data_IF_373101723125
#
_entry.id   IF_373101723125
#
_cell.length_a   1.000
_cell.length_b   1.000
_cell.length_c   1.000
_cell.angle_alpha   90.00
_cell.angle_beta   90.00
_cell.angle_gamma   90.00
#
_symmetry.space_group_name_H-M   'P 1'
#
loop_
_entity.id
_entity.type
_entity.pdbx_description
1 polymer ?
#
# COMPACT_ATOMS: atom_id res chain seq x y z
N UNK A 1 8.41 11.41 37.73
CA UNK A 1 7.38 10.61 37.74
C UNK A 1 7.29 9.67 36.71
N UNK A 2 7.74 8.68 36.32
CA UNK A 2 7.63 7.36 35.56
C UNK A 2 6.33 7.09 34.81
N UNK A 3 6.01 6.86 34.13
CA UNK A 3 5.41 6.49 32.83
C UNK A 3 5.10 4.27 33.31
N UNK A 4 3.93 4.72 33.59
CA UNK A 4 3.98 3.13 33.81
C UNK A 4 2.60 2.64 32.59
N UNK A 5 3.25 1.48 31.77
CA UNK A 5 2.61 1.02 30.95
C UNK A 5 1.18 0.32 30.91
N UNK A 6 0.01 -0.13 30.68
CA UNK A 6 -1.11 -0.69 31.14
C UNK A 6 -0.82 -2.00 30.62
N UNK A 7 -1.34 -2.64 31.91
CA UNK A 7 -0.83 -4.18 31.37
C UNK A 7 -1.87 -4.74 29.95
N UNK A 8 -1.31 -5.85 29.81
CA UNK A 8 -2.27 -6.94 28.79
C UNK A 8 -3.97 -7.00 29.58
N UNK A 9 -4.69 -6.88 28.84
CA UNK A 9 -5.95 -7.03 29.06
C UNK A 9 -6.77 -7.76 28.10
N UNK A 10 -6.81 -8.78 27.93
CA UNK A 10 -7.91 -9.80 27.32
C UNK A 10 -8.21 -9.46 26.23
N UNK A 11 -7.99 -10.45 25.07
CA UNK A 11 -8.20 -10.81 23.81
C UNK A 11 -9.44 -11.21 24.29
N UNK A 12 -10.81 -10.97 23.81
CA UNK A 12 -11.69 -11.55 23.39
C UNK A 12 -12.03 -12.48 22.60
N UNK A 13 -12.00 -13.57 22.79
CA UNK A 13 -12.04 -14.49 22.03
C UNK A 13 -13.27 -14.87 21.48
N UNK A 14 -13.73 -14.52 20.46
CA UNK A 14 -15.52 -14.54 19.28
C UNK A 14 -15.01 -15.98 19.19
N UNK A 15 -15.52 -17.11 20.25
CA UNK A 15 -15.95 -18.39 19.34
C UNK A 15 -16.94 -18.07 17.97
N UNK A 16 -16.31 -18.48 16.65
CA UNK A 16 -16.81 -18.47 15.39
C UNK A 16 -17.16 -19.74 16.08
N UNK A 17 -18.80 -19.63 15.89
CA UNK A 17 -19.66 -20.90 15.57
C UNK A 17 -19.48 -21.93 14.29
N UNK A 18 -18.42 -22.86 14.21
CA UNK A 18 -18.47 -23.75 12.98
C UNK A 18 -20.12 -24.48 12.50
N UNK A 19 -20.35 -23.21 11.56
CA UNK A 19 -21.46 -23.94 10.59
C UNK A 19 -20.48 -24.67 9.56
N UNK A 20 -20.65 -25.86 9.21
CA UNK A 20 -19.91 -26.32 7.94
C UNK A 20 -21.28 -25.80 6.81
N UNK A 21 -21.08 -24.78 5.83
CA UNK A 21 -21.85 -24.53 5.03
C UNK A 21 -20.85 -25.10 3.57
N UNK A 22 -21.03 -26.15 3.44
CA UNK A 22 -20.33 -26.66 1.84
C UNK A 22 -21.42 -25.67 0.71
N UNK A 23 -21.03 -24.47 1.00
CA UNK A 23 -21.83 -23.70 -0.68
C UNK A 23 -20.01 -23.48 -1.29
N UNK A 24 -20.21 -23.83 -2.44
CA UNK A 24 -19.42 -23.30 -3.66
C UNK A 24 -18.75 -21.69 -3.10
N UNK A 25 -17.54 -21.69 -2.43
CA UNK A 25 -17.06 -20.11 -2.06
C UNK A 25 -16.85 -19.71 -3.83
N UNK A 26 -17.24 -18.77 -3.96
CA UNK A 26 -17.31 -18.27 -5.73
C UNK A 26 -16.07 -17.53 -5.21
N UNK A 27 -14.59 -17.96 -5.75
CA UNK A 27 -13.09 -17.43 -5.82
C UNK A 27 -13.41 -16.02 -6.32
N UNK A 28 -13.23 -14.89 -5.51
CA UNK A 28 -13.55 -13.89 -5.30
C UNK A 28 -11.95 -13.47 -6.24
N UNK A 29 -11.95 -12.76 -7.40
CA UNK A 29 -11.44 -12.79 -8.38
C UNK A 29 -11.05 -11.60 -7.45
N UNK A 30 -9.21 -10.89 -7.11
CA UNK A 30 -8.60 -9.80 -6.94
C UNK A 30 -8.79 -9.30 -7.73
N UNK A 31 -8.27 -9.63 -9.21
CA UNK A 31 -8.44 -8.73 -10.23
C UNK A 31 -9.45 -7.39 -10.77
N UNK A 32 -10.63 -8.00 -10.21
CA UNK A 32 -12.24 -6.88 -10.01
C UNK A 32 -11.57 -5.54 -9.40
N UNK A 33 -11.08 -5.52 -8.46
CA UNK A 33 -10.75 -4.35 -7.63
C UNK A 33 -9.69 -3.61 -7.89
N UNK A 34 -9.00 -4.28 -8.74
CA UNK A 34 -7.58 -3.70 -9.37
C UNK A 34 -8.10 -2.36 -10.12
N UNK A 35 -7.22 -1.31 -10.11
CA UNK A 35 -6.86 0.28 -10.56
C UNK A 35 -5.59 -0.49 -11.23
N UNK A 36 -5.44 -0.09 -12.37
CA UNK A 36 -4.62 -0.89 -13.28
C UNK A 36 -3.37 0.24 -13.14
N UNK A 37 -2.24 -0.06 -13.91
CA UNK A 37 -0.77 0.88 -13.77
C UNK A 37 -0.89 2.10 -14.65
N UNK A 38 -2.00 2.38 -15.29
CA UNK A 38 -2.29 3.64 -16.27
C UNK A 38 -3.04 4.52 -15.39
N UNK A 39 -3.83 3.94 -14.53
CA UNK A 39 -4.50 5.12 -13.90
C UNK A 39 -3.81 5.61 -12.78
N UNK A 40 -3.03 4.97 -12.45
CA UNK A 40 -2.20 5.20 -11.04
C UNK A 40 -0.96 5.70 -10.88
N UNK A 41 -0.89 6.56 -10.20
CA UNK A 41 0.53 7.60 -9.83
C UNK A 41 1.62 6.88 -9.31
N UNK A 42 2.57 6.39 -9.65
CA UNK A 42 4.44 5.70 -9.45
C UNK A 42 4.99 6.87 -9.67
N UNK A 43 6.06 6.00 -8.98
CA UNK A 43 7.83 6.56 -8.91
C UNK A 43 8.58 5.77 -9.95
N UNK A 44 9.68 6.51 -10.85
CA UNK A 44 10.57 5.26 -11.13
C UNK A 44 11.71 5.45 -10.17
N UNK A 45 12.62 4.44 -9.50
CA UNK A 45 13.51 4.58 -8.64
C UNK A 45 15.00 5.42 -9.04
N UNK A 46 14.78 5.70 -10.30
CA UNK A 46 16.04 6.66 -10.65
C UNK A 46 15.66 8.03 -10.78
N UNK A 47 14.22 8.69 -10.47
CA UNK A 47 14.24 9.85 -10.30
C UNK A 47 14.91 10.25 -9.20
N UNK A 48 14.97 11.90 -9.26
CA UNK A 48 15.88 12.36 -8.03
C UNK A 48 14.70 12.45 -6.87
N UNK A 49 15.25 12.54 -5.85
CA UNK A 49 14.41 13.30 -4.69
C UNK A 49 13.48 14.29 -4.68
N UNK A 50 14.03 15.28 -5.59
CA UNK A 50 13.07 16.37 -6.01
C UNK A 50 12.13 16.35 -6.86
N UNK A 51 12.11 15.43 -8.06
CA UNK A 51 11.24 15.08 -9.10
C UNK A 51 10.04 14.02 -8.07
N UNK A 52 10.00 13.32 -7.64
CA UNK A 52 10.01 12.97 -6.91
C UNK A 52 8.49 13.32 -6.14
N UNK A 53 9.55 14.47 -4.76
CA UNK A 53 8.40 15.72 -4.30
C UNK A 53 7.49 16.11 -5.49
N UNK A 54 8.04 16.61 -6.62
CA UNK A 54 7.02 17.48 -7.06
C UNK A 54 6.23 16.65 -7.52
N UNK A 55 5.99 15.60 -8.08
CA UNK A 55 4.69 14.39 -8.62
C UNK A 55 3.98 14.17 -7.19
N UNK A 56 4.67 13.54 -5.68
CA UNK A 56 3.58 13.63 -4.71
C UNK A 56 2.95 14.89 -4.97
N UNK A 57 3.75 16.06 -4.59
CA UNK A 57 2.58 17.53 -4.41
C UNK A 57 2.06 17.58 -5.70
N UNK A 58 2.08 17.29 -6.87
CA UNK A 58 0.99 17.36 -7.75
C UNK A 58 -0.38 16.69 -7.67
N UNK A 59 -0.29 15.69 -7.46
CA UNK A 59 -1.13 14.26 -7.29
C UNK A 59 -1.88 14.46 -6.00
N UNK A 60 -1.11 15.21 -4.83
CA UNK A 60 -1.99 15.27 -3.33
C UNK A 60 -1.77 13.40 -3.00
N UNK A 61 -0.78 12.70 -3.18
CA UNK A 61 -0.67 11.31 -2.75
C UNK A 61 0.28 11.70 -1.42
N UNK A 62 0.28 11.08 -0.28
CA UNK A 62 0.88 10.73 0.81
C UNK A 62 2.14 9.78 0.77
N UNK A 63 1.69 8.14 -0.04
CA UNK A 63 2.29 7.10 -0.85
C UNK A 63 2.10 7.11 -2.05
N UNK A 64 3.37 6.75 -3.06
CA UNK A 64 3.13 5.95 -3.97
C UNK A 64 3.58 4.60 -4.17
N UNK A 65 3.61 3.69 -5.30
CA UNK A 65 4.72 2.57 -5.34
C UNK A 65 5.68 3.38 -6.23
N UNK A 66 6.77 2.72 -6.27
CA UNK A 66 7.82 2.75 -7.05
C UNK A 66 8.42 1.48 -7.61
N UNK A 67 8.72 1.80 -8.96
CA UNK A 67 9.09 1.01 -10.18
C UNK A 67 10.58 1.10 -10.57
N UNK A 68 10.98 0.10 -11.12
CA UNK A 68 12.31 0.17 -11.56
C UNK A 68 12.08 0.16 -13.76
N UNK A 69 13.39 0.36 -14.36
CA UNK A 69 13.17 0.46 -15.60
C UNK A 69 12.45 -0.50 -16.71
N UNK A 70 12.20 -1.81 -16.04
CA UNK A 70 11.65 -2.83 -16.25
C UNK A 70 10.54 -2.86 -16.07
N UNK A 71 9.72 -1.69 -15.75
CA UNK A 71 8.28 -1.98 -14.80
C UNK A 71 8.31 -3.08 -13.62
N UNK A 72 9.01 -3.12 -12.79
CA UNK A 72 8.93 -3.99 -11.68
C UNK A 72 8.94 -3.41 -10.59
N UNK A 73 8.17 -3.93 -9.65
CA UNK A 73 7.46 -3.22 -8.40
C UNK A 73 9.15 -3.30 -7.42
N UNK A 74 9.10 -2.35 -6.88
CA UNK A 74 10.73 -1.88 -5.97
C UNK A 74 10.03 -1.82 -4.79
N UNK A 75 9.08 -1.17 -4.21
CA UNK A 75 8.47 -0.92 -2.96
C UNK A 75 7.68 0.47 -2.93
N UNK A 76 7.33 1.34 -1.90
CA UNK A 76 6.74 2.31 -1.53
C UNK A 76 7.37 3.32 -1.32
N UNK A 77 6.94 4.68 -1.40
CA UNK A 77 7.56 5.84 -0.99
C UNK A 77 6.57 6.73 -0.45
N UNK A 78 6.85 6.94 0.78
CA UNK A 78 5.67 8.25 1.61
C UNK A 78 6.71 9.64 1.39
N UNK A 79 5.71 10.44 2.38
CA UNK A 79 6.14 11.81 2.60
C UNK A 79 6.81 12.11 3.45
N UNK A 80 6.49 10.63 4.19
CA UNK A 80 7.79 10.43 5.35
C UNK A 80 8.74 9.72 4.99
N UNK A 81 8.95 9.40 4.24
CA UNK A 81 10.12 8.64 3.39
C UNK A 81 11.47 10.10 3.34
N UNK A 82 10.28 10.95 2.08
CA UNK A 82 11.21 11.89 1.36
C UNK A 82 11.83 12.66 2.96
N UNK A 83 10.91 13.34 4.02
CA UNK A 83 11.31 14.21 4.52
C UNK A 83 12.48 13.41 5.92
N UNK A 84 12.44 12.07 6.56
CA UNK A 84 13.51 11.78 6.98
C UNK A 84 14.51 11.47 6.18
N UNK A 85 14.67 11.24 4.90
CA UNK A 85 15.93 11.32 3.99
C UNK A 85 16.32 12.72 4.23
N UNK A 86 15.58 13.87 3.53
CA UNK A 86 16.32 14.88 3.88
C UNK A 86 16.79 15.77 5.24
N UNK A 87 16.16 15.44 6.21
CA UNK A 87 16.46 15.72 7.57
C UNK A 87 17.64 14.93 7.86
N UNK A 88 17.88 13.66 7.51
CA UNK A 88 19.08 12.61 8.27
C UNK A 88 20.24 13.00 7.10
N UNK A 89 20.42 13.38 6.13
CA UNK A 89 21.91 14.03 5.45
C UNK A 89 21.85 15.42 5.54
N UNK A 90 21.01 16.27 6.24
CA UNK A 90 21.69 17.48 6.04
C UNK A 90 21.80 17.85 7.97
N UNK A 91 23.17 18.05 8.24
CA UNK A 91 23.45 18.03 9.72
C UNK A 91 23.23 19.70 9.95
N UNK A 92 22.92 20.13 9.02
CA UNK A 92 22.09 21.59 9.34
C UNK A 92 21.35 22.00 8.42
N UNK A 93 19.78 22.43 8.87
CA UNK A 93 18.80 22.45 8.05
C UNK A 93 18.38 24.24 7.23
N UNK A 94 19.74 24.46 7.61
CA UNK A 94 20.23 26.31 6.72
C UNK A 94 20.88 25.75 5.37
N UNK A 95 21.43 24.28 5.04
CA UNK A 95 21.98 24.00 3.57
C UNK A 95 21.49 22.68 3.03
N UNK A 96 19.97 22.99 2.67
CA UNK A 96 18.93 21.98 2.17
C UNK A 96 19.00 22.89 0.82
N UNK A 97 19.26 22.45 -0.15
CA UNK A 97 19.30 23.30 -1.58
C UNK A 97 18.81 22.45 -2.35
N UNK A 98 18.21 23.35 -3.55
CA UNK A 98 17.58 22.49 -4.47
C UNK A 98 18.36 21.13 -5.38
N UNK A 99 19.57 22.01 -5.23
CA UNK A 99 20.71 21.25 -6.11
C UNK A 99 21.02 19.73 -5.00
N UNK A 100 20.74 20.01 -3.82
CA UNK A 100 21.01 18.55 -2.88
C UNK A 100 20.21 17.42 -3.10
N UNK A 101 18.83 18.09 -3.43
CA UNK A 101 17.49 16.81 -3.79
C UNK A 101 17.98 16.14 -5.05
N UNK A 102 18.25 17.30 -5.87
CA UNK A 102 18.84 16.56 -7.04
C UNK A 102 20.18 15.34 -6.61
N UNK A 103 21.32 15.34 -6.10
CA UNK A 103 21.77 14.47 -6.19
C UNK A 103 21.66 12.91 -5.46
N UNK A 104 20.52 13.02 -4.76
CA UNK A 104 20.03 11.64 -3.96
C UNK A 104 18.56 11.25 -5.23
N UNK A 105 18.38 10.00 -5.39
CA UNK A 105 17.53 9.00 -6.20
C UNK A 105 16.58 8.72 -5.44
N UNK A 106 15.56 8.67 -6.09
CA UNK A 106 14.13 7.96 -5.21
C UNK A 106 14.38 6.64 -4.51
N UNK A 107 15.15 5.86 -5.09
CA UNK A 107 16.21 4.37 -4.77
C UNK A 107 16.67 4.38 -3.27
N UNK A 108 17.13 5.65 -3.23
CA UNK A 108 18.17 5.60 -1.95
C UNK A 108 17.27 5.91 -0.51
N UNK A 109 16.03 6.27 -0.76
CA UNK A 109 15.18 6.14 0.66
C UNK A 109 13.59 5.37 0.22
N UNK A 110 13.53 4.26 -0.72
CA UNK A 110 13.08 3.32 -0.71
C UNK A 110 13.48 2.02 0.63
N UNK A 111 12.26 2.42 1.46
CA UNK A 111 12.80 1.11 2.66
C UNK A 111 12.27 -0.36 2.47
N UNK A 112 13.24 -0.87 1.71
CA UNK A 112 13.08 -2.54 1.02
C UNK A 112 12.27 -3.41 1.90
N UNK A 113 11.03 -4.22 1.78
CA UNK A 113 10.36 -5.33 2.53
C UNK A 113 9.42 -4.27 3.27
N UNK A 114 9.05 -3.02 3.60
CA UNK A 114 8.20 -2.17 4.52
C UNK A 114 6.68 -2.83 3.64
N UNK A 115 6.65 -2.51 2.27
CA UNK A 115 5.05 -3.07 1.90
C UNK A 115 5.42 -4.27 0.33
N UNK A 116 4.80 -5.12 0.57
CA UNK A 116 4.96 -6.24 0.11
C UNK A 116 3.95 -6.69 -1.16
N UNK A 117 3.95 -6.29 -1.91
CA UNK A 117 2.72 -6.54 -3.33
C UNK A 117 1.80 -7.76 -2.83
N UNK A 118 0.93 -7.91 -3.83
CA UNK A 118 0.04 -9.78 -3.89
C UNK A 118 0.63 -9.61 -5.40
N UNK A 119 0.78 -10.94 -6.14
CA UNK A 119 0.50 -11.33 -7.08
C UNK A 119 -1.04 -11.31 -7.29
N UNK A 120 -1.40 -11.07 -8.62
CA UNK A 120 -3.01 -11.10 -9.40
C UNK A 120 -3.84 -12.12 -9.39
N UNK A 121 -3.17 -13.22 -8.92
CA UNK A 121 -3.40 -14.43 -8.24
C UNK A 121 -4.01 -15.01 -7.02
N UNK A 122 -3.66 -14.12 -6.35
CA UNK A 122 -3.74 -14.04 -4.19
C UNK A 122 -5.49 -14.14 -4.17
N UNK A 123 -5.41 -15.29 -3.38
CA UNK A 123 -6.87 -15.45 -2.49
C UNK A 123 -7.21 -13.79 -2.07
N UNK A 124 -8.47 -13.60 -1.49
CA UNK A 124 -8.65 -12.32 -0.92
C UNK A 124 -8.59 -12.68 0.39
N UNK A 125 -8.16 -13.87 1.28
CA UNK A 125 -7.55 -13.77 2.35
C UNK A 125 -5.99 -12.99 2.94
N UNK A 126 -5.04 -13.48 1.70
CA UNK A 126 -4.01 -12.46 1.49
C UNK A 126 -4.41 -11.12 1.56
N UNK A 127 -5.19 -10.65 0.34
CA UNK A 127 -5.36 -9.46 0.32
C UNK A 127 -5.63 -8.59 1.28
N UNK A 128 -6.38 -8.85 1.90
CA UNK A 128 -7.36 -8.75 3.32
C UNK A 128 -6.12 -8.30 4.54
N UNK A 129 -5.43 -8.96 4.42
CA UNK A 129 -4.04 -9.40 5.49
C UNK A 129 -3.64 -7.85 5.28
N UNK A 130 -2.84 -7.65 3.99
CA UNK A 130 -2.28 -6.80 3.45
C UNK A 130 -2.88 -5.34 3.46
N UNK A 131 -3.72 -5.20 3.36
CA UNK A 131 -5.16 -4.21 3.51
C UNK A 131 -5.34 -3.37 4.96
N UNK A 132 -5.43 -4.42 5.69
CA UNK A 132 -5.27 -4.44 7.48
C UNK A 132 -4.30 -2.76 7.95
N UNK A 133 -3.12 -3.02 6.73
CA UNK A 133 -1.60 -2.40 7.47
C UNK A 133 -1.29 -1.10 6.73
N UNK A 134 -2.00 -0.72 5.23
CA UNK A 134 -1.83 -0.09 4.36
C UNK A 134 -3.08 0.34 3.54
N UNK A 135 -3.01 1.73 3.21
CA UNK A 135 -4.14 2.01 2.36
C UNK A 135 -4.24 1.46 1.04
N UNK A 136 -3.24 1.43 0.27
CA UNK A 136 -2.83 0.30 -0.95
C UNK A 136 -2.33 -1.16 -0.86
N UNK A 137 -2.46 -1.55 -1.84
CA UNK A 137 -1.90 -3.00 -2.11
C UNK A 137 -1.04 -3.30 -3.50
N UNK A 138 0.30 -3.13 -3.30
CA UNK A 138 -0.16 -3.07 -4.48
C UNK A 138 0.30 -4.60 -5.26
N UNK A 139 0.18 -4.94 -6.90
CA UNK A 139 -0.27 -6.23 -7.31
C UNK A 139 0.53 -6.53 -8.51
N UNK A 140 1.31 -7.44 -8.51
CA UNK A 140 2.50 -7.50 -9.87
C UNK A 140 1.96 -8.65 -10.64
N UNK A 141 2.28 -8.98 -11.87
CA UNK A 141 2.21 -10.50 -12.33
C UNK A 141 2.99 -11.32 -11.72
N UNK A 142 3.56 -12.69 -12.73
CA UNK A 142 4.16 -13.42 -11.79
C UNK A 142 6.20 -13.80 -12.46
N UNK A 143 6.13 -11.99 -12.87
CA UNK A 143 7.42 -11.91 -13.57
C UNK A 143 8.04 -10.39 -12.80
N UNK A 144 7.14 -10.14 -11.21
CA UNK A 144 7.33 -8.87 -10.43
C UNK A 144 6.80 -7.55 -11.18
N UNK A 145 6.25 -8.09 -12.67
CA UNK A 145 5.93 -6.43 -13.38
C UNK A 145 4.79 -5.81 -12.47
N UNK A 146 4.97 -4.52 -12.17
CA UNK A 146 4.21 -3.82 -11.27
C UNK A 146 2.71 -3.55 -12.62
N UNK A 147 1.20 -3.99 -11.83
CA UNK A 147 0.58 -4.16 -12.99
C UNK A 147 -1.20 -3.28 -12.41
N UNK A 148 -0.80 -2.55 -11.56
CA UNK A 148 -1.62 -2.08 -10.45
C UNK A 148 -1.76 -1.89 -8.80
N UNK A 149 -2.54 -1.04 -8.08
CA UNK A 149 -2.83 -1.10 -7.21
C UNK A 149 -4.18 -1.87 -6.42
N UNK A 150 -4.27 -2.14 -5.64
CA UNK A 150 -6.06 -2.48 -4.84
C UNK A 150 -6.04 -1.68 -3.69
N UNK A 151 -6.82 -0.62 -3.54
CA UNK A 151 -7.18 0.20 -2.35
C UNK A 151 -8.11 0.04 -1.04
N UNK A 152 -7.16 -0.18 -0.35
CA UNK A 152 -8.86 -0.57 0.70
C UNK A 152 -10.23 0.32 0.71
N UNK A 153 -10.17 1.24 -0.26
CA UNK A 153 -11.69 1.75 -0.27
C UNK A 153 -12.48 0.56 -1.42
N UNK A 154 -11.45 0.44 -2.07
CA UNK A 154 -12.25 -0.53 -3.11
C UNK A 154 -12.56 -1.69 -2.58
N UNK A 155 -11.99 -2.13 -1.39
CA UNK A 155 -12.45 -3.41 -1.01
C UNK A 155 -13.36 -3.49 0.23
N UNK A 156 -13.99 -1.74 1.17
CA UNK A 156 -14.23 -1.67 1.82
C UNK A 156 -15.79 -1.69 0.91
N UNK A 157 -15.87 -0.85 -0.52
CA UNK A 157 -16.95 -0.61 -1.37
C UNK A 157 -17.73 -2.22 -1.74
N UNK A 158 -16.89 -2.91 -1.74
CA UNK A 158 -17.33 -4.39 -2.76
C UNK A 158 -18.17 -4.81 -1.12
N UNK A 159 -17.13 -5.07 0.05
CA UNK A 159 -18.18 -5.58 1.42
C UNK A 159 -19.50 -4.99 1.60
N UNK A 160 -19.26 -3.87 1.56
CA UNK A 160 -20.58 -3.09 1.87
C UNK A 160 -21.58 -3.70 0.92
N UNK A 161 -21.71 -3.23 -0.57
CA UNK A 161 -22.42 -3.85 -1.77
C UNK A 161 -23.25 -5.09 -1.47
N UNK A 162 -22.23 -6.46 -1.24
CA UNK A 162 -22.59 -7.72 -0.89
C UNK A 162 -23.70 -7.55 -0.09
N UNK A 163 -23.18 -7.00 1.39
CA UNK A 163 -24.11 -7.04 2.43
C UNK A 163 -25.55 -6.34 1.87
N UNK A 164 -25.57 -5.24 0.95
CA UNK A 164 -26.98 -4.99 1.27
C UNK A 164 -27.47 -5.63 -0.22
N UNK A 165 -27.10 -6.75 -1.15
CA UNK A 165 -27.13 -7.41 -2.08
C UNK A 165 -27.60 -9.01 -1.13
N UNK A 166 -27.18 -9.18 -0.49
CA UNK A 166 -27.79 -10.47 0.64
C UNK A 166 -29.09 -9.64 1.66
N UNK A 167 -28.97 -8.45 1.88
CA UNK A 167 -30.23 -8.31 2.98
C UNK A 167 -31.51 -7.83 1.78
N UNK A 168 -31.22 -7.96 0.60
CA UNK A 168 -32.34 -7.37 -0.27
C UNK A 168 -33.02 -8.75 -0.90
N UNK A 169 -32.07 -9.64 -0.67
CA UNK A 169 -32.75 -10.98 -1.19
C UNK A 169 -33.79 -11.90 0.28
N UNK A 170 -33.30 -11.26 0.92
CA UNK A 170 -33.90 -11.75 2.54
C UNK A 170 -35.34 -11.07 2.36
N UNK A 171 -35.85 -10.21 1.96
CA UNK A 171 -37.24 -9.50 2.00
C UNK A 171 -38.22 -10.37 0.99
#
# INVERSE_FOLDING_TARGET
MPWTAPSKRSILRIKINGHKRTGRRSIVNIASFLSPKEEVTFLRDDMTIRQGLEKLKRYGYTAVPVIDAEDRYVGVVSEGDFLWNILSHNSELDTITMKSLEKLSVRDIIQSGKIRPVCIDTNMEELLGQAQMQNFVPVIDDRNVFIGIITRSEIIKYFIKKQIEVAEKQI
#
